data_IF_932452505027
#
_entry.id   IF_932452505027
#
_cell.length_a   1.000
_cell.length_b   1.000
_cell.length_c   1.000
_cell.angle_alpha   90.00
_cell.angle_beta   90.00
_cell.angle_gamma   90.00
#
_symmetry.space_group_name_H-M   'P 1'
#
loop_
_entity.id
_entity.type
_entity.pdbx_description
1 polymer ?
#
# COMPACT_ATOMS: atom_id res chain seq x y z
N UNK A 1 15.31 21.49 4.87
CA UNK A 1 14.84 19.67 5.22
C UNK A 1 13.59 19.31 4.50
N UNK A 2 13.54 19.06 3.22
CA UNK A 2 12.13 18.80 2.44
C UNK A 2 11.71 17.70 2.90
N UNK A 3 10.24 17.82 3.63
CA UNK A 3 9.70 16.68 3.83
C UNK A 3 9.06 16.29 2.52
N UNK A 4 9.48 14.89 1.93
CA UNK A 4 8.64 14.44 0.93
C UNK A 4 7.85 13.26 1.79
N UNK A 5 6.78 13.67 2.58
CA UNK A 5 6.07 13.21 3.40
C UNK A 5 4.80 12.00 2.58
N UNK A 6 5.80 11.30 1.32
CA UNK A 6 5.83 10.29 0.82
C UNK A 6 5.61 8.68 1.00
N UNK A 7 4.72 8.29 2.10
CA UNK A 7 5.09 6.64 2.69
C UNK A 7 5.28 6.12 1.38
N UNK A 8 6.21 5.47 1.46
CA UNK A 8 7.11 4.31 0.54
C UNK A 8 6.16 3.12 0.39
N UNK A 9 6.29 2.38 -0.54
CA UNK A 9 6.01 1.26 -0.71
C UNK A 9 6.09 0.14 0.29
N UNK A 10 7.30 0.09 0.63
CA UNK A 10 7.24 -1.02 1.64
C UNK A 10 6.92 -0.37 3.14
N UNK A 11 6.76 0.76 3.55
CA UNK A 11 5.53 1.22 5.13
C UNK A 11 4.21 1.35 4.27
N UNK A 12 3.78 0.88 3.14
CA UNK A 12 2.75 1.03 3.01
C UNK A 12 2.11 -0.68 3.26
N UNK A 13 3.35 -1.39 2.45
CA UNK A 13 3.29 -3.09 2.61
C UNK A 13 3.11 -3.30 4.79
N UNK A 14 3.87 -2.84 5.38
CA UNK A 14 3.80 -2.84 6.64
C UNK A 14 2.64 -2.42 7.10
N UNK A 15 1.82 -1.47 6.81
CA UNK A 15 0.85 -0.83 7.20
C UNK A 15 -0.28 -1.53 7.23
N UNK A 16 -0.42 -2.36 5.69
CA UNK A 16 -1.13 -3.39 5.72
C UNK A 16 -0.71 -4.74 6.33
N UNK A 17 0.26 -4.91 6.45
CA UNK A 17 0.51 -6.12 7.52
C UNK A 17 -0.18 -5.89 8.87
N UNK A 18 0.21 -4.61 9.29
CA UNK A 18 -0.50 -4.74 10.63
C UNK A 18 -1.85 -4.54 10.42
N UNK A 19 -2.90 -4.07 9.43
CA UNK A 19 -4.04 -3.60 9.19
C UNK A 19 -4.77 -5.23 9.36
N UNK A 20 -4.04 -6.11 8.59
CA UNK A 20 -4.37 -7.48 8.37
C UNK A 20 -4.16 -8.34 9.32
N UNK A 21 -3.00 -8.27 10.30
CA UNK A 21 -2.89 -9.04 11.76
C UNK A 21 -4.07 -8.31 13.02
N UNK A 22 -4.64 -7.15 12.64
CA UNK A 22 -5.55 -7.14 13.92
C UNK A 22 -6.86 -7.43 13.35
N UNK A 23 -6.73 -8.25 12.08
CA UNK A 23 -8.33 -9.36 12.31
C UNK A 23 -7.82 -10.96 12.90
N UNK A 24 -6.80 -10.87 13.25
CA UNK A 24 -6.19 -12.10 14.06
C UNK A 24 -6.19 -11.90 15.63
N UNK A 25 -6.24 -10.59 16.09
CA UNK A 25 -6.15 -9.90 17.63
C UNK A 25 -6.72 -10.42 18.61
N UNK A 26 -6.79 -10.35 19.82
CA UNK A 26 -7.32 -10.31 20.66
C UNK A 26 -8.62 -9.09 20.63
N UNK A 27 -8.23 -7.67 19.84
CA UNK A 27 -8.70 -6.51 20.25
C UNK A 27 -9.52 -6.70 18.49
N UNK A 28 -9.72 -7.66 18.02
CA UNK A 28 -10.86 -7.74 16.99
C UNK A 28 -12.20 -7.59 17.57
N UNK A 29 -12.94 -6.65 16.96
CA UNK A 29 -14.53 -6.10 17.01
C UNK A 29 -15.08 -6.19 15.86
N UNK A 30 -16.45 -6.89 15.63
CA UNK A 30 -16.81 -7.06 14.27
C UNK A 30 -17.45 -6.13 13.73
N UNK A 31 -17.73 -4.94 14.53
CA UNK A 31 -18.11 -3.56 14.48
C UNK A 31 -17.55 -2.39 13.47
N UNK A 32 -16.09 -2.94 13.89
CA UNK A 32 -15.37 -2.07 12.84
C UNK A 32 -14.82 -3.00 11.61
N UNK A 33 -15.17 -3.95 11.31
CA UNK A 33 -14.09 -5.25 10.42
C UNK A 33 -14.33 -4.55 9.10
N UNK A 34 -15.82 -4.20 9.28
CA UNK A 34 -16.15 -3.38 8.05
C UNK A 34 -14.97 -2.32 7.82
N UNK A 35 -14.95 -1.69 8.71
CA UNK A 35 -14.13 -0.23 8.38
C UNK A 35 -12.44 -0.49 8.23
N UNK A 36 -11.97 -1.43 9.05
CA UNK A 36 -10.94 -2.08 8.88
C UNK A 36 -10.91 -2.11 7.43
N UNK A 37 -11.24 -3.37 6.86
CA UNK A 37 -10.94 -4.08 5.61
C UNK A 37 -11.07 -2.97 4.15
N UNK A 38 -12.51 -2.41 4.42
CA UNK A 38 -12.47 -1.14 3.41
C UNK A 38 -10.94 -0.51 3.66
N UNK A 39 -10.08 -0.20 4.60
CA UNK A 39 -8.93 0.67 4.83
C UNK A 39 -7.68 0.12 4.18
N UNK A 40 -7.57 -1.59 4.66
CA UNK A 40 -6.84 -1.83 4.13
C UNK A 40 -7.03 -2.74 2.41
N UNK A 41 -8.25 -2.62 1.95
CA UNK A 41 -8.71 -2.51 0.65
C UNK A 41 -7.82 -1.03 -0.18
N UNK A 42 -8.36 -0.41 0.73
CA UNK A 42 -7.43 1.20 -0.22
C UNK A 42 -5.74 0.85 -0.59
N UNK A 43 -5.24 0.25 0.54
CA UNK A 43 -3.89 0.59 0.89
C UNK A 43 -3.45 -0.53 0.29
N UNK A 44 -4.26 -1.63 -0.04
CA UNK A 44 -3.39 -2.67 -1.08
C UNK A 44 -3.68 -2.07 -2.71
N UNK A 45 -4.64 -1.48 -2.89
CA UNK A 45 -5.32 -0.55 -4.20
C UNK A 45 -3.62 0.27 -4.51
N UNK A 46 -3.41 0.89 -3.71
CA UNK A 46 -2.43 2.04 -3.49
C UNK A 46 -1.04 1.48 -3.99
N UNK A 47 -0.88 0.23 -3.21
CA UNK A 47 0.68 -0.40 -3.87
C UNK A 47 0.51 -1.00 -4.66
N UNK A 48 -0.65 -1.84 -5.26
CA UNK A 48 -0.77 -2.04 -6.42
C UNK A 48 -0.33 -0.90 -7.62
N UNK A 49 -1.06 0.33 -7.51
CA UNK A 49 -1.15 1.32 -7.95
C UNK A 49 0.57 2.11 -8.34
N UNK A 50 1.40 2.22 -7.24
CA UNK A 50 2.51 2.43 -6.97
C UNK A 50 3.39 1.52 -7.43
N UNK A 51 3.33 0.01 -7.48
CA UNK A 51 4.18 -0.75 -8.54
C UNK A 51 4.16 -0.92 -9.42
N UNK A 52 2.65 -0.83 -10.15
CA UNK A 52 2.42 -0.28 -11.69
C UNK A 52 3.39 0.86 -12.37
N UNK A 53 2.99 1.86 -10.96
CA UNK A 53 3.84 2.56 -11.73
C UNK A 53 5.50 2.59 -11.79
N UNK A 54 6.34 1.82 -11.04
CA UNK A 54 7.33 1.45 -11.04
C UNK A 54 7.58 0.83 -12.71
N UNK A 55 6.65 -0.09 -12.89
CA UNK A 55 6.84 -0.98 -14.43
C UNK A 55 6.87 -0.26 -15.73
N UNK A 56 5.69 1.11 -15.16
CA UNK A 56 5.48 2.23 -16.62
C UNK A 56 6.90 2.89 -16.66
N UNK A 57 7.75 3.50 -15.60
CA UNK A 57 8.57 3.72 -15.70
C UNK A 57 9.83 3.02 -16.11
N UNK A 58 9.85 1.82 -15.91
CA UNK A 58 10.86 0.97 -16.47
C UNK A 58 10.76 1.00 -18.22
N UNK A 59 9.46 0.63 -18.52
CA UNK A 59 9.21 0.63 -20.06
C UNK A 59 9.59 1.75 -20.82
N UNK A 60 9.03 2.78 -19.84
CA UNK A 60 9.50 4.03 -20.63
C UNK A 60 11.39 4.39 -20.74
N UNK A 61 12.01 4.15 -19.64
CA UNK A 61 13.36 4.11 -20.11
C UNK A 61 13.77 3.22 -21.27
N UNK A 62 13.48 1.98 -20.80
CA UNK A 62 13.76 1.54 -21.83
C UNK A 62 13.40 1.56 -23.47
N UNK A 63 12.22 1.90 -23.88
CA UNK A 63 12.13 2.66 -25.09
C UNK A 63 12.93 3.71 -25.45
N UNK A 64 12.91 4.72 -24.29
CA UNK A 64 13.63 5.93 -24.59
C UNK A 64 15.14 5.54 -25.30
N UNK A 65 15.58 4.54 -24.92
CA UNK A 65 17.46 3.41 -25.00
C UNK A 65 17.80 3.39 -26.63
N UNK A 66 16.38 3.43 -27.64
CA UNK A 66 16.76 3.23 -28.82
C UNK A 66 16.84 3.93 -29.74
#
# INVERSE_FOLDING_TARGET
MTKNNDTTIEQKIEQLEQAVAWFDSDEFVLEQATSCYEQAQKLADEIQRDIAGLKNTIEQVSDSGK
#
